data_IF_564625463300
#
_entry.id   IF_564625463300
#
_cell.length_a   1.000
_cell.length_b   1.000
_cell.length_c   1.000
_cell.angle_alpha   90.00
_cell.angle_beta   90.00
_cell.angle_gamma   90.00
#
_symmetry.space_group_name_H-M   'P 1'
#
loop_
_entity.id
_entity.type
_entity.pdbx_description
1 polymer ?
#
# COMPACT_ATOMS: atom_id res chain seq x y z
N UNK A 1 -3.31 18.92 -7.42
CA UNK A 1 -4.50 18.34 -6.84
C UNK A 1 -3.52 17.09 -6.85
N UNK A 2 -3.43 15.96 -6.04
CA UNK A 2 -2.92 14.97 -6.12
C UNK A 2 -3.35 14.31 -6.97
N UNK A 3 -2.11 13.66 -8.11
CA UNK A 3 -2.51 12.88 -9.02
C UNK A 3 -2.61 11.20 -8.58
N UNK A 4 -3.32 10.54 -9.00
CA UNK A 4 -3.00 9.00 -8.22
C UNK A 4 -2.82 8.38 -10.11
N UNK A 5 -2.12 7.30 -10.04
CA UNK A 5 -1.65 6.23 -10.66
C UNK A 5 -2.64 5.07 -10.36
N UNK A 6 -3.49 4.37 -11.30
CA UNK A 6 -3.73 3.39 -11.31
C UNK A 6 -3.20 2.23 -11.89
N UNK A 7 -3.34 0.67 -11.75
CA UNK A 7 -2.83 -0.35 -12.13
C UNK A 7 -3.33 -1.38 -12.10
N UNK A 8 -3.91 -1.73 -13.18
CA UNK A 8 -5.12 -3.57 -13.01
C UNK A 8 -3.86 -4.67 -13.62
N UNK A 9 -3.64 -5.53 -12.24
CA UNK A 9 -3.08 -7.25 -12.44
C UNK A 9 -3.87 -8.32 -12.95
N UNK A 10 -4.01 -8.63 -14.05
CA UNK A 10 -5.04 -10.15 -14.29
C UNK A 10 -3.91 -10.83 -13.77
N UNK A 11 -4.95 -12.12 -12.36
CA UNK A 11 -4.39 -13.24 -11.49
C UNK A 11 -4.65 -14.28 -12.67
N UNK A 12 -5.48 -13.82 -13.69
CA UNK A 12 -5.91 -15.61 -13.83
C UNK A 12 -4.81 -15.99 -15.17
N UNK A 13 -4.29 -14.75 -15.64
CA UNK A 13 -2.96 -15.10 -16.80
C UNK A 13 -1.93 -15.72 -16.37
N UNK A 14 -1.65 -15.60 -15.43
CA UNK A 14 -0.44 -16.52 -14.33
C UNK A 14 0.05 -17.63 -14.89
N UNK A 15 1.48 -17.33 -15.37
CA UNK A 15 1.78 -18.21 -15.56
C UNK A 15 1.77 -19.53 -14.12
N UNK A 16 1.43 -20.98 -14.20
CA UNK A 16 1.48 -21.88 -12.90
C UNK A 16 2.87 -21.53 -11.44
N UNK A 17 3.73 -21.16 -12.09
CA UNK A 17 4.73 -20.78 -11.35
C UNK A 17 4.89 -19.65 -10.17
N UNK A 18 3.81 -18.76 -10.36
CA UNK A 18 4.12 -17.07 -9.86
C UNK A 18 2.57 -17.48 -9.01
N UNK A 19 2.77 -17.28 -7.54
CA UNK A 19 1.66 -17.08 -7.05
C UNK A 19 0.99 -15.32 -7.01
N UNK A 20 -0.01 -15.51 -7.14
CA UNK A 20 -1.16 -14.13 -6.58
C UNK A 20 -0.53 -13.30 -6.01
N UNK A 21 -0.40 -13.78 -4.26
CA UNK A 21 0.30 -13.26 -3.36
C UNK A 21 1.26 -12.43 -3.76
N UNK A 22 2.56 -13.32 -4.25
CA UNK A 22 3.84 -12.99 -4.77
C UNK A 22 3.87 -11.84 -5.45
N UNK A 23 3.18 -11.62 -6.37
CA UNK A 23 2.65 -10.62 -7.30
C UNK A 23 2.45 -9.21 -7.07
N UNK A 24 1.35 -9.31 -6.04
CA UNK A 24 0.93 -8.37 -4.87
C UNK A 24 1.97 -7.69 -3.93
N UNK A 25 2.80 -8.63 -3.11
CA UNK A 25 3.53 -7.77 -3.12
C UNK A 25 4.99 -7.22 -3.09
N UNK A 26 5.15 -7.68 -4.61
CA UNK A 26 6.17 -6.96 -5.39
C UNK A 26 5.64 -5.96 -5.75
N UNK A 27 4.37 -5.92 -6.35
CA UNK A 27 4.06 -4.58 -6.71
C UNK A 27 3.45 -3.53 -5.29
N UNK A 28 3.52 -4.18 -4.17
CA UNK A 28 3.64 -3.40 -2.87
C UNK A 28 4.66 -3.10 -2.14
N UNK A 29 5.90 -3.58 -2.65
CA UNK A 29 7.62 -3.27 -2.64
C UNK A 29 7.77 -1.86 -3.65
N UNK A 30 7.20 -1.78 -5.07
CA UNK A 30 7.03 -0.83 -5.85
C UNK A 30 6.40 0.39 -5.31
N UNK A 31 5.55 0.59 -3.77
CA UNK A 31 4.77 1.26 -3.39
C UNK A 31 3.16 2.00 -3.92
N UNK A 32 2.78 0.46 -4.50
CA UNK A 32 1.53 0.17 -5.55
C UNK A 32 0.84 -0.18 -3.42
N UNK A 33 -0.43 0.13 -3.65
CA UNK A 33 -1.11 0.07 -2.58
C UNK A 33 -2.58 -0.74 -3.11
N UNK A 34 -2.58 -2.07 -3.36
CA UNK A 34 -4.01 -2.85 -3.25
C UNK A 34 -5.70 -2.13 -2.80
N UNK A 35 -5.94 -1.74 -3.83
CA UNK A 35 -7.89 -1.04 -3.45
C UNK A 35 -8.29 -2.00 -3.22
N UNK A 36 -8.40 -3.69 -4.34
CA UNK A 36 -9.25 -4.59 -4.23
C UNK A 36 -8.65 -5.40 -5.30
N UNK A 37 -9.95 -6.86 -4.91
CA UNK A 37 -9.44 -7.95 -5.85
C UNK A 37 -10.82 -7.81 -6.03
N UNK A 38 -11.03 -8.17 -7.64
CA UNK A 38 -12.50 -8.76 -8.23
C UNK A 38 -12.53 -9.75 -8.21
N UNK A 39 -14.04 -10.39 -8.29
CA UNK A 39 -14.61 -11.33 -9.00
C UNK A 39 -13.79 -12.06 -9.54
N UNK A 40 -13.32 -11.73 -11.15
CA UNK A 40 -12.95 -11.79 -12.31
C UNK A 40 -11.03 -12.20 -12.23
N UNK A 41 -10.46 -12.70 -10.63
CA UNK A 41 -9.13 -12.06 -10.60
C UNK A 41 -8.41 -10.96 -11.15
N UNK A 42 -9.07 -9.39 -10.92
CA UNK A 42 -8.29 -8.20 -11.17
C UNK A 42 -7.74 -8.33 -9.83
N UNK A 43 -6.50 -7.69 -9.96
CA UNK A 43 -6.36 -6.71 -8.62
C UNK A 43 -6.20 -5.01 -8.97
N UNK A 44 -7.01 -4.34 -8.38
CA UNK A 44 -7.03 -3.20 -8.76
C UNK A 44 -5.68 -2.24 -7.73
N UNK A 45 -4.49 -1.67 -8.05
CA UNK A 45 -3.55 -1.24 -7.69
C UNK A 45 -3.73 0.33 -7.65
N UNK A 46 -3.05 1.34 -6.67
CA UNK A 46 -3.13 2.72 -6.91
C UNK A 46 -1.76 3.02 -6.14
N UNK A 47 -0.82 4.37 -6.81
CA UNK A 47 0.12 4.69 -6.50
C UNK A 47 0.27 6.66 -6.43
N UNK A 48 0.66 6.80 -5.89
CA UNK A 48 0.79 8.94 -5.87
C UNK A 48 1.50 8.71 -6.85
N UNK A 49 0.95 9.65 -8.24
CA UNK A 49 2.02 10.12 -9.26
C UNK A 49 2.77 11.43 -9.57
N UNK A 50 2.02 12.17 -8.57
CA UNK A 50 3.63 13.34 -7.83
C UNK A 50 4.42 12.68 -6.99
N UNK A 51 5.68 13.18 -6.73
CA UNK A 51 6.75 12.33 -6.71
C UNK A 51 7.18 12.79 -4.90
N UNK A 52 6.08 12.13 -4.18
CA UNK A 52 6.50 12.33 -3.03
C UNK A 52 6.76 10.73 -2.65
N UNK A 53 7.79 10.38 -2.75
CA UNK A 53 8.20 9.01 -2.36
C UNK A 53 7.36 8.47 -1.47
N UNK A 54 6.51 7.44 -1.23
CA UNK A 54 6.06 6.90 -0.21
C UNK A 54 6.92 5.81 0.60
N UNK A 55 7.29 6.56 0.87
CA UNK A 55 8.53 6.07 1.85
C UNK A 55 7.85 6.02 3.33
N UNK A 56 7.31 5.23 3.30
CA UNK A 56 6.14 4.74 4.93
C UNK A 56 5.01 3.84 4.47
N UNK A 57 4.87 2.65 4.48
CA UNK A 57 3.47 1.96 4.87
C UNK A 57 3.30 2.50 6.66
N UNK A 58 2.89 3.78 6.86
CA UNK A 58 3.15 4.20 8.68
C UNK A 58 1.93 5.09 8.49
N UNK A 59 0.85 5.07 7.59
CA UNK A 59 -0.59 5.93 8.04
C UNK A 59 -1.63 5.50 8.05
N UNK A 60 -1.46 4.28 9.08
CA UNK A 60 -2.39 4.35 9.69
C UNK A 60 -2.72 5.17 10.64
N UNK A 61 -4.36 5.62 11.08
CA UNK A 61 -4.37 6.96 11.94
C UNK A 61 -3.82 6.75 13.33
N UNK A 62 -2.48 6.73 13.60
CA UNK A 62 -2.39 6.79 14.95
C UNK A 62 -2.67 7.91 15.57
N UNK A 63 -4.08 8.09 16.46
CA UNK A 63 -4.23 8.74 17.10
C UNK A 63 -3.29 9.66 18.31
N UNK A 64 -3.10 10.72 17.86
CA UNK A 64 -2.75 11.58 18.41
C UNK A 64 -2.09 11.43 19.70
N UNK A 65 -0.91 11.55 19.38
CA UNK A 65 -0.15 12.51 20.06
C UNK A 65 -0.62 13.26 21.64
N UNK A 66 -1.03 12.95 22.47
CA UNK A 66 -1.32 13.44 23.61
C UNK A 66 -0.06 13.31 24.64
N UNK A 67 1.04 14.54 24.56
CA UNK A 67 1.70 15.04 25.15
C UNK A 67 1.66 15.11 26.73
N UNK A 68 1.91 13.80 27.50
CA UNK A 68 1.94 14.44 28.93
C UNK A 68 3.91 14.27 29.11
N UNK A 69 4.29 15.60 29.69
CA UNK A 69 5.01 15.65 30.00
C UNK A 69 5.63 15.72 31.61
N UNK A 70 6.48 14.77 31.71
CA UNK A 70 7.25 15.11 32.71
C UNK A 70 7.08 14.74 34.46
N UNK A 71 7.39 13.72 35.22
CA UNK A 71 9.33 13.92 35.50
C UNK A 71 9.09 12.73 36.79
N UNK A 72 9.99 11.88 36.99
CA UNK A 72 10.06 10.90 38.14
C UNK A 72 10.68 12.20 39.61
N UNK A 73 10.63 12.25 40.91
CA UNK A 73 11.20 12.45 42.14
C UNK A 73 10.58 11.83 43.13
N UNK A 74 11.55 10.76 43.52
CA UNK A 74 12.04 10.97 45.38
C UNK A 74 10.94 10.20 45.97
#
# INVERSE_FOLDING_TARGET
MPQWQYCKIDLSDMPTRMSDVELLDEAGRDGWELVGITANNFAYMKRPAGGAAAATPAEAPQRQTVRRRTTPTT
#
